data_IF_479750618839
#
_entry.id   IF_479750618839
#
_cell.length_a   1.000
_cell.length_b   1.000
_cell.length_c   1.000
_cell.angle_alpha   90.00
_cell.angle_beta   90.00
_cell.angle_gamma   90.00
#
_symmetry.space_group_name_H-M   'P 1'
#
loop_
_entity.id
_entity.type
_entity.pdbx_description
1 polymer ?
#
# COMPACT_ATOMS: atom_id res chain seq x y z
N UNK A 1 1.01 -4.00 21.15
CA UNK A 1 1.93 -3.73 20.49
C UNK A 1 2.37 -2.50 19.63
N UNK A 2 3.02 -1.85 20.10
CA UNK A 2 2.76 -0.45 19.31
C UNK A 2 3.00 -0.81 17.55
N UNK A 3 2.32 -0.05 16.68
CA UNK A 3 2.83 -0.15 15.08
C UNK A 3 4.06 0.09 14.95
N UNK A 4 4.14 1.16 15.64
CA UNK A 4 5.60 1.30 14.45
C UNK A 4 6.95 0.59 14.95
N UNK A 5 6.79 -0.31 16.04
CA UNK A 5 7.79 -1.66 16.16
C UNK A 5 7.40 -2.55 15.65
N UNK A 6 6.33 -2.76 14.36
CA UNK A 6 6.14 -3.63 13.63
C UNK A 6 6.22 -3.06 12.33
N UNK A 7 6.10 -2.07 12.55
CA UNK A 7 7.00 -0.91 10.60
C UNK A 7 8.15 -1.20 10.43
N UNK A 8 9.14 -0.58 12.02
CA UNK A 8 10.74 -1.18 11.66
C UNK A 8 10.91 -2.38 11.70
N UNK A 9 10.31 -3.67 12.52
CA UNK A 9 10.48 -5.06 12.18
C UNK A 9 10.45 -5.26 10.57
N UNK A 10 9.40 -5.06 9.36
CA UNK A 10 9.45 -5.12 8.91
C UNK A 10 10.20 -4.72 7.53
N UNK A 11 10.73 -3.08 8.19
CA UNK A 11 11.51 -2.91 6.78
C UNK A 11 13.24 -2.80 7.53
N UNK A 12 13.00 -3.39 8.32
CA UNK A 12 14.50 -3.93 8.85
C UNK A 12 15.61 -4.16 7.90
N UNK A 13 15.50 -4.97 6.89
CA UNK A 13 16.11 -5.39 5.91
C UNK A 13 16.69 -4.20 5.44
N UNK A 14 15.38 -3.28 4.73
CA UNK A 14 15.89 -2.01 3.90
C UNK A 14 17.12 -1.06 4.63
N UNK A 15 16.23 -1.08 6.44
CA UNK A 15 16.99 -0.38 6.76
C UNK A 15 18.49 -0.53 7.88
N UNK A 16 18.54 -2.14 7.58
CA UNK A 16 19.91 -2.35 7.75
C UNK A 16 21.02 -2.56 6.57
N UNK A 17 20.90 -2.20 5.29
CA UNK A 17 21.04 -1.67 4.33
C UNK A 17 21.70 -0.42 4.29
N UNK A 18 20.83 0.52 4.21
CA UNK A 18 21.58 2.00 4.36
C UNK A 18 22.12 2.33 5.65
N UNK A 19 21.54 1.94 7.20
CA UNK A 19 22.72 1.68 8.05
C UNK A 19 23.80 1.54 7.65
N UNK A 20 24.22 0.09 7.18
CA UNK A 20 25.76 -0.34 6.70
C UNK A 20 26.07 0.20 5.69
N UNK A 21 25.42 0.98 4.85
CA UNK A 21 25.84 1.89 4.17
C UNK A 21 26.56 3.26 4.42
N UNK A 22 25.96 4.03 5.42
CA UNK A 22 26.22 4.82 5.94
C UNK A 22 27.60 4.86 6.80
N UNK A 23 27.47 4.15 7.79
CA UNK A 23 28.61 3.74 8.51
C UNK A 23 29.69 3.06 7.47
N UNK A 24 29.95 2.93 6.61
CA UNK A 24 31.04 2.87 5.40
C UNK A 24 31.12 3.92 5.13
N UNK A 25 30.75 5.09 4.92
CA UNK A 25 31.07 6.77 4.80
C UNK A 25 32.29 7.30 5.78
N UNK A 26 31.87 6.75 7.04
CA UNK A 26 33.04 7.04 7.99
C UNK A 26 34.10 6.61 8.15
N UNK A 27 35.31 7.28 8.13
CA UNK A 27 36.36 6.69 8.41
C UNK A 27 37.21 7.45 9.83
N UNK A 28 36.89 6.25 10.95
CA UNK A 28 36.74 7.00 12.19
C UNK A 28 35.68 7.12 12.64
N UNK A 29 35.87 8.28 13.26
CA UNK A 29 34.57 9.41 13.50
C UNK A 29 34.54 10.58 12.53
N UNK A 30 34.81 10.77 11.35
CA UNK A 30 34.80 11.81 10.23
C UNK A 30 34.40 11.12 9.06
N UNK A 31 33.71 11.76 8.75
CA UNK A 31 32.64 11.87 7.39
C UNK A 31 33.12 11.97 6.13
N UNK A 32 33.37 11.08 5.67
CA UNK A 32 34.18 10.92 3.96
C UNK A 32 33.37 11.38 3.01
N UNK A 33 32.65 12.34 2.71
CA UNK A 33 31.67 13.22 1.67
C UNK A 33 32.21 12.46 0.28
N UNK A 34 32.86 12.25 0.08
CA UNK A 34 33.31 11.36 -1.25
C UNK A 34 33.05 9.98 -1.39
N UNK A 35 32.51 9.71 -0.44
CA UNK A 35 31.94 7.96 -0.29
C UNK A 35 30.34 8.23 -0.69
N UNK A 36 29.89 9.60 -0.61
CA UNK A 36 28.34 9.82 -0.23
C UNK A 36 27.57 8.49 -1.78
N UNK A 37 28.47 8.12 -2.79
CA UNK A 37 27.89 8.11 -4.09
C UNK A 37 27.45 6.44 -3.70
N UNK A 38 28.32 5.60 -2.24
CA UNK A 38 28.31 4.49 -2.10
C UNK A 38 26.68 4.40 -1.29
N UNK A 39 25.97 5.80 -1.05
CA UNK A 39 24.99 5.74 -0.22
C UNK A 39 23.62 5.81 -1.76
N UNK A 40 24.34 6.38 -2.72
CA UNK A 40 23.03 6.65 -3.70
C UNK A 40 22.66 5.14 -4.28
N UNK A 41 24.36 4.38 -4.32
CA UNK A 41 23.96 3.23 -4.92
C UNK A 41 22.96 2.05 -4.08
N UNK A 42 23.39 2.21 -3.28
CA UNK A 42 22.37 1.28 -1.74
C UNK A 42 20.40 2.12 -1.47
N UNK A 43 20.66 3.34 -1.89
CA UNK A 43 19.27 3.82 -2.13
C UNK A 43 18.72 3.26 -3.37
N UNK A 44 19.22 3.07 -4.62
CA UNK A 44 18.81 2.61 -5.35
C UNK A 44 18.63 1.06 -5.30
N UNK A 45 19.45 0.23 -4.57
CA UNK A 45 19.38 -1.03 -4.23
C UNK A 45 17.99 -1.34 -3.70
N UNK A 46 17.64 -0.37 -2.50
CA UNK A 46 16.70 -0.45 -1.79
C UNK A 46 15.38 -0.23 -2.53
N UNK A 47 15.04 -0.07 -3.98
CA UNK A 47 14.36 -0.11 -5.17
C UNK A 47 13.33 1.64 -4.50
N UNK A 48 14.39 2.65 -4.12
CA UNK A 48 14.15 4.13 -4.21
C UNK A 48 13.71 5.05 -5.86
N UNK A 49 14.83 4.28 -6.73
CA UNK A 49 14.69 5.14 -7.67
C UNK A 49 16.22 6.02 -7.96
N UNK A 50 16.59 6.02 -9.06
CA UNK A 50 17.93 6.69 -9.70
C UNK A 50 17.66 8.03 -9.52
N UNK A 51 16.65 8.96 -9.69
CA UNK A 51 16.09 10.60 -9.93
C UNK A 51 16.04 10.56 -8.30
N UNK A 52 15.67 9.87 -7.42
CA UNK A 52 15.46 10.63 -6.07
C UNK A 52 16.60 10.10 -4.92
N UNK A 53 17.00 8.77 -5.44
CA UNK A 53 18.36 8.69 -4.75
C UNK A 53 19.57 9.65 -4.95
N UNK A 54 19.33 10.54 -6.33
CA UNK A 54 20.40 11.00 -6.56
C UNK A 54 20.12 12.35 -5.87
N UNK A 55 18.68 13.06 -5.93
CA UNK A 55 18.36 14.29 -5.38
C UNK A 55 19.16 14.05 -3.85
N UNK A 56 18.41 12.93 -2.84
CA UNK A 56 18.52 12.83 -1.69
C UNK A 56 20.38 12.97 -1.55
N UNK A 57 20.87 12.68 -2.08
CA UNK A 57 22.57 12.49 -1.79
C UNK A 57 22.72 13.67 -2.14
N UNK A 58 22.32 14.58 -3.18
CA UNK A 58 22.59 16.32 -3.28
C UNK A 58 22.31 17.12 -2.37
N UNK A 59 20.98 16.42 -1.88
CA UNK A 59 20.92 17.55 -0.29
C UNK A 59 21.61 17.39 0.53
N UNK A 60 21.86 16.29 0.99
CA UNK A 60 22.80 15.75 2.24
C UNK A 60 24.22 16.71 1.89
N UNK A 61 24.71 16.42 0.67
CA UNK A 61 26.19 17.18 0.34
C UNK A 61 25.84 18.92 0.68
N UNK A 62 24.63 19.46 0.23
CA UNK A 62 24.44 20.94 0.27
C UNK A 62 24.04 21.27 1.78
N UNK A 63 23.91 20.43 2.50
CA UNK A 63 23.45 20.92 3.96
C UNK A 63 24.73 20.98 4.70
N UNK A 64 26.02 21.99 4.80
CA UNK A 64 27.16 21.88 4.96
C UNK A 64 27.77 20.87 6.02
N UNK A 65 27.38 19.12 5.48
CA UNK A 65 27.44 18.39 6.49
C UNK A 65 29.09 18.31 6.56
N UNK A 66 29.20 18.61 7.49
CA UNK A 66 31.23 18.80 7.89
C UNK A 66 31.50 17.53 8.34
N UNK A 67 32.94 17.09 8.40
CA UNK A 67 33.60 16.19 9.27
C UNK A 67 33.30 15.53 10.89
N UNK A 68 32.31 16.14 11.28
CA UNK A 68 32.25 16.26 12.65
C UNK A 68 30.35 15.58 12.81
N UNK A 69 30.00 15.72 11.59
CA UNK A 69 28.36 15.37 11.27
C UNK A 69 27.97 13.89 12.17
N UNK A 70 27.19 13.51 12.24
CA UNK A 70 27.07 12.26 12.90
C UNK A 70 26.36 11.27 12.21
N UNK A 71 26.64 9.89 12.34
CA UNK A 71 25.45 9.11 11.81
C UNK A 71 24.08 9.58 11.66
N UNK A 72 23.72 9.62 13.10
CA UNK A 72 22.38 9.85 13.18
C UNK A 72 22.14 11.54 13.16
N UNK A 73 22.74 12.47 12.36
CA UNK A 73 22.34 13.25 11.90
C UNK A 73 22.21 13.09 10.48
N UNK A 74 23.10 12.40 9.55
CA UNK A 74 22.63 12.11 8.47
C UNK A 74 21.68 11.11 7.99
N UNK A 75 21.44 10.03 8.85
CA UNK A 75 20.09 9.43 9.40
C UNK A 75 18.61 10.41 9.07
N UNK A 76 18.56 11.11 10.19
CA UNK A 76 17.63 12.33 9.91
C UNK A 76 17.47 13.09 9.13
N UNK A 77 18.34 13.78 8.88
CA UNK A 77 18.34 14.65 7.06
C UNK A 77 17.65 13.38 5.88
N UNK A 78 18.20 12.17 6.02
CA UNK A 78 17.85 11.63 4.92
C UNK A 78 16.37 10.90 4.90
N UNK A 79 15.40 10.44 6.30
CA UNK A 79 14.52 10.48 6.90
C UNK A 79 13.31 11.91 6.55
N UNK A 80 13.95 12.89 6.62
CA UNK A 80 13.33 14.15 6.49
C UNK A 80 13.16 14.37 4.55
N UNK A 81 14.03 14.28 3.78
CA UNK A 81 14.49 14.45 2.46
C UNK A 81 13.19 13.30 2.53
N UNK A 82 13.10 11.90 2.30
CA UNK A 82 12.25 10.72 2.40
C UNK A 82 10.59 11.12 2.36
N UNK A 83 10.56 11.97 3.69
CA UNK A 83 9.37 12.74 4.20
C UNK A 83 8.80 13.41 3.15
N UNK A 84 9.32 14.73 2.96
CA UNK A 84 8.92 15.49 1.97
C UNK A 84 8.53 14.61 0.80
N UNK A 85 8.55 13.97 0.39
CA UNK A 85 8.40 13.13 -1.05
C UNK A 85 6.89 12.23 -0.65
N UNK A 86 6.88 11.77 0.72
CA UNK A 86 5.83 11.00 1.42
C UNK A 86 4.78 11.46 1.51
N UNK A 87 4.66 12.66 2.08
CA UNK A 87 3.82 13.86 2.64
C UNK A 87 2.82 14.18 2.36
N UNK A 88 2.98 15.00 0.35
CA UNK A 88 1.67 14.69 -0.55
C UNK A 88 0.89 13.93 -0.76
N UNK A 89 0.67 12.25 -0.75
CA UNK A 89 0.42 11.10 -0.88
C UNK A 89 0.14 10.45 0.35
N UNK A 90 0.61 10.95 1.95
CA UNK A 90 0.37 10.55 3.18
C UNK A 90 -1.58 10.95 3.24
N UNK A 91 -2.38 10.16 3.20
CA UNK A 91 -3.87 10.05 2.65
C UNK A 91 -4.25 8.94 3.10
N UNK A 92 -4.63 8.80 4.72
CA UNK A 92 -5.47 7.45 5.39
C UNK A 92 -6.71 7.45 4.35
N UNK A 93 -6.97 6.30 4.24
CA UNK A 93 -8.83 5.99 3.86
C UNK A 93 -10.22 6.64 4.45
N UNK A 94 -10.39 7.58 3.87
CA UNK A 94 -11.80 8.01 4.70
C UNK A 94 -13.02 7.58 4.39
N UNK A 95 -13.69 7.37 4.87
CA UNK A 95 -15.09 6.80 4.67
C UNK A 95 -16.27 7.75 5.07
N UNK A 96 -16.58 8.88 4.02
CA UNK A 96 -17.47 10.19 4.16
C UNK A 96 -19.04 9.09 4.55
N UNK A 97 -19.17 10.28 5.70
CA UNK A 97 -20.71 10.16 6.79
C UNK A 97 -21.43 10.22 5.46
N UNK A 98 -21.87 10.93 4.28
CA UNK A 98 -22.66 10.95 3.24
C UNK A 98 -22.71 9.58 2.27
N UNK A 99 -21.70 8.86 2.58
CA UNK A 99 -21.79 7.67 1.63
C UNK A 99 -22.20 6.54 2.58
N UNK A 100 -23.94 5.80 2.12
CA UNK A 100 -24.27 4.69 3.14
C UNK A 100 -24.86 3.66 1.57
N UNK A 101 -24.25 2.56 1.09
CA UNK A 101 -22.31 2.63 1.23
C UNK A 101 -21.45 3.72 0.82
N UNK A 102 -20.45 3.55 1.72
CA UNK A 102 -18.72 3.90 0.74
C UNK A 102 -18.77 2.66 0.18
N UNK A 103 -18.42 2.82 -0.78
CA UNK A 103 -17.50 1.51 -1.53
C UNK A 103 -16.66 1.75 -2.29
N UNK A 104 -15.86 0.62 -1.56
CA UNK A 104 -14.22 0.20 -2.07
C UNK A 104 -14.38 -1.03 -2.98
N UNK A 105 -13.09 -0.81 -3.99
CA UNK A 105 -13.00 -1.91 -5.09
C UNK A 105 -11.90 -2.11 -4.57
N UNK A 106 -11.13 -2.87 -4.40
CA UNK A 106 -9.87 -3.84 -4.21
C UNK A 106 -9.42 -4.27 -5.55
N UNK A 107 -8.08 -3.92 -6.05
CA UNK A 107 -7.80 -4.24 -7.63
C UNK A 107 -6.18 -4.54 -7.41
N UNK A 108 -5.62 -5.19 -7.94
CA UNK A 108 -4.31 -5.75 -8.45
C UNK A 108 -4.08 -7.27 -8.81
N UNK A 109 -2.71 -7.41 -8.88
CA UNK A 109 -2.60 -9.01 -9.05
C UNK A 109 -2.56 -9.73 -8.19
N UNK A 110 -2.96 -11.05 -8.33
CA UNK A 110 -2.91 -12.28 -7.37
C UNK A 110 -1.58 -12.82 -6.60
N UNK A 111 -1.66 -12.59 -5.61
CA UNK A 111 -0.72 -12.50 -4.25
C UNK A 111 -0.21 -11.44 -3.63
N UNK A 112 -0.74 -10.46 -4.33
CA UNK A 112 -0.53 -9.07 -3.80
C UNK A 112 -1.30 -8.71 -2.67
N UNK A 113 -2.22 -9.67 -1.85
CA UNK A 113 -2.44 -9.31 -0.74
C UNK A 113 -4.17 -8.53 -0.54
N UNK A 114 -4.55 -8.79 -2.09
CA UNK A 114 -6.07 -8.05 -1.79
C UNK A 114 -7.02 -8.44 -0.82
N UNK A 115 -7.51 -9.38 -0.65
CA UNK A 115 -7.89 -10.60 0.25
C UNK A 115 -7.84 -10.23 1.72
N UNK A 116 -6.49 -10.33 1.91
CA UNK A 116 -5.86 -10.02 3.04
C UNK A 116 -6.59 -9.00 4.06
N UNK A 117 -6.33 -7.67 2.93
CA UNK A 117 -6.14 -6.68 2.82
C UNK A 117 -7.93 -6.30 3.08
N UNK A 118 -8.60 -6.34 2.00
CA UNK A 118 -10.52 -6.56 2.78
C UNK A 118 -10.64 -7.00 3.54
N UNK A 119 -10.10 -8.35 4.19
CA UNK A 119 -10.15 -8.52 5.49
C UNK A 119 -9.91 -7.74 6.77
N UNK A 120 -8.72 -7.05 6.26
CA UNK A 120 -8.32 -6.16 7.76
C UNK A 120 -8.57 -5.27 7.99
N UNK A 121 -9.14 -4.16 6.63
CA UNK A 121 -10.14 -3.27 6.37
C UNK A 121 -10.93 -3.32 6.98
N UNK A 122 -11.64 -5.10 6.67
CA UNK A 122 -13.53 -5.01 7.30
C UNK A 122 -13.31 -4.44 9.06
N UNK A 123 -12.17 -5.51 9.08
CA UNK A 123 -12.04 -5.80 10.67
C UNK A 123 -11.47 -4.15 11.39
N UNK A 124 -10.99 -3.61 10.96
CA UNK A 124 -10.47 -2.05 11.33
C UNK A 124 -12.11 -1.46 11.31
N UNK A 125 -12.86 -1.44 10.50
CA UNK A 125 -13.49 -0.20 10.01
C UNK A 125 -14.79 -1.06 11.18
N UNK A 126 -15.03 -2.33 11.24
CA UNK A 126 -16.38 -2.93 12.58
C UNK A 126 -15.55 -2.77 14.15
N UNK A 127 -14.33 -2.48 14.17
CA UNK A 127 -13.49 -2.19 15.59
C UNK A 127 -14.25 -0.57 15.85
N UNK A 128 -14.06 0.24 14.76
CA UNK A 128 -14.32 1.82 14.30
C UNK A 128 -16.05 2.07 14.47
N UNK A 129 -16.85 0.84 14.98
CA UNK A 129 -18.25 0.72 14.94
C UNK A 129 -18.94 0.84 13.50
N UNK A 130 -18.43 0.82 12.42
CA UNK A 130 -19.00 1.15 10.98
C UNK A 130 -19.62 -0.74 10.98
N UNK A 131 -20.91 -0.56 10.17
CA UNK A 131 -21.46 -2.05 9.48
C UNK A 131 -20.56 -1.94 8.10
N UNK A 132 -20.22 -3.42 7.85
CA UNK A 132 -18.97 -3.89 6.79
C UNK A 132 -19.67 -4.80 6.00
N UNK A 133 -19.97 -4.67 4.69
CA UNK A 133 -20.38 -6.26 4.03
C UNK A 133 -19.31 -6.35 3.17
N UNK A 134 -18.64 -7.37 3.23
CA UNK A 134 -17.59 -7.70 2.01
C UNK A 134 -18.19 -8.66 0.55
N UNK A 135 -18.07 -8.87 -0.32
CA UNK A 135 -17.92 -9.32 -1.63
C UNK A 135 -16.78 -9.99 -2.13
N UNK A 136 -16.92 -11.16 -2.69
CA UNK A 136 -16.02 -11.87 -2.78
C UNK A 136 -16.80 -12.26 -4.68
N UNK A 137 -15.94 -10.75 -5.08
CA UNK A 137 -15.68 -11.03 -6.62
C UNK A 137 -14.66 -11.49 -7.82
N UNK A 138 -13.72 -12.19 -6.67
CA UNK A 138 -12.98 -13.09 -7.66
C UNK A 138 -13.29 -14.74 -7.63
N UNK A 139 -14.97 -14.71 -8.61
CA UNK A 139 -15.90 -15.83 -8.51
C UNK A 139 -15.28 -16.86 -9.16
N UNK A 140 -14.23 -16.98 -9.82
CA UNK A 140 -13.57 -18.25 -10.33
C UNK A 140 -11.81 -18.67 -9.58
N UNK A 141 -11.70 -18.54 -8.27
CA UNK A 141 -10.86 -18.93 -7.56
C UNK A 141 -12.04 -19.54 -6.36
N UNK A 142 -11.84 -20.51 -5.85
CA UNK A 142 -13.24 -21.38 -5.21
C UNK A 142 -11.78 -20.98 -3.22
N UNK A 143 -10.38 -20.70 -3.27
CA UNK A 143 -9.79 -21.02 -2.33
C UNK A 143 -9.49 -19.41 -1.99
N UNK A 144 -9.57 -18.37 -2.96
CA UNK A 144 -9.67 -16.98 -2.68
C UNK A 144 -11.47 -16.50 -1.99
N UNK A 145 -12.05 -17.21 -2.46
CA UNK A 145 -13.74 -17.28 -1.95
C UNK A 145 -13.59 -17.70 -0.08
N UNK A 146 -13.09 -18.82 -0.47
CA UNK A 146 -12.71 -18.99 0.63
C UNK A 146 -11.75 -18.81 1.97
N UNK A 147 -10.92 -18.28 1.42
CA UNK A 147 -10.12 -17.29 2.23
C UNK A 147 -10.60 -16.19 3.03
N UNK A 148 -11.60 -15.56 1.76
CA UNK A 148 -12.46 -14.44 1.88
C UNK A 148 -13.23 -14.37 3.67
N UNK A 149 -13.82 -15.86 3.07
CA UNK A 149 -15.44 -16.34 4.17
C UNK A 149 -14.20 -16.46 5.89
N UNK A 150 -13.52 -16.53 5.96
CA UNK A 150 -12.23 -16.96 6.98
C UNK A 150 -11.93 -15.32 7.41
N UNK A 151 -11.84 -14.62 6.72
CA UNK A 151 -11.30 -13.13 6.87
C UNK A 151 -12.21 -12.75 7.28
N UNK A 152 -14.24 -12.44 6.79
CA UNK A 152 -15.12 -12.35 7.27
C UNK A 152 -15.68 -12.44 8.77
N UNK A 153 -15.92 -13.87 8.69
CA UNK A 153 -15.62 -14.53 10.26
C UNK A 153 -14.50 -14.33 11.06
N UNK A 154 -13.52 -13.55 11.09
CA UNK A 154 -12.59 -13.28 11.68
C UNK A 154 -12.99 -11.81 11.90
N UNK A 155 -12.88 -11.01 11.40
CA UNK A 155 -13.86 -9.72 11.49
C UNK A 155 -14.97 -9.58 12.05
N UNK A 156 -16.00 -10.91 12.13
CA UNK A 156 -17.61 -10.63 12.61
C UNK A 156 -18.26 -9.05 11.52
N UNK A 157 -18.08 -10.02 10.45
CA UNK A 157 -18.57 -8.97 9.16
C UNK A 157 -19.55 -9.95 8.16
N UNK A 158 -20.34 -9.56 7.56
CA UNK A 158 -21.30 -10.03 6.12
C UNK A 158 -20.37 -10.28 5.54
N UNK A 159 -20.60 -11.15 4.42
CA UNK A 159 -20.06 -11.71 3.37
C UNK A 159 -21.13 -12.11 1.97
N UNK A 160 -21.26 -11.34 0.94
CA UNK A 160 -21.61 -11.89 0.12
C UNK A 160 -20.71 -12.81 -1.17
N UNK A 161 -21.34 -14.19 -1.12
CA UNK A 161 -20.51 -15.22 -1.89
C UNK A 161 -21.23 -15.57 -3.37
N UNK A 162 -20.63 -15.57 -4.41
CA UNK A 162 -21.79 -15.93 -5.93
C UNK A 162 -21.49 -17.70 -6.34
N UNK A 163 -22.13 -18.09 -6.78
CA UNK A 163 -21.93 -18.95 -7.36
C UNK A 163 -20.63 -19.20 -8.07
N UNK A 164 -19.69 -20.56 -8.07
CA UNK A 164 -18.53 -20.36 -8.55
C UNK A 164 -18.25 -20.13 -10.34
N UNK A 165 -17.31 -19.29 -10.55
CA UNK A 165 -17.91 -19.00 -12.04
C UNK A 165 -18.56 -18.02 -12.07
N UNK A 166 -19.81 -17.58 -11.38
CA UNK A 166 -20.74 -16.38 -11.87
C UNK A 166 -19.81 -15.17 -11.75
N UNK A 167 -20.65 -14.25 -12.86
CA UNK A 167 -19.74 -13.10 -13.35
C UNK A 167 -19.67 -12.27 -12.07
N UNK A 168 -18.41 -11.46 -12.06
CA UNK A 168 -18.19 -10.55 -10.84
C UNK A 168 -18.95 -9.36 -10.53
N UNK A 169 -19.40 -8.83 -12.11
CA UNK A 169 -20.37 -7.38 -12.15
C UNK A 169 -21.53 -7.76 -11.52
N UNK A 170 -22.09 -8.90 -11.97
CA UNK A 170 -23.75 -9.27 -11.28
C UNK A 170 -23.56 -9.36 -10.02
N UNK A 171 -22.23 -9.96 -9.24
CA UNK A 171 -22.13 -10.30 -7.83
C UNK A 171 -21.79 -8.88 -7.45
N UNK A 172 -21.04 -8.17 -7.97
CA UNK A 172 -20.64 -6.81 -7.26
C UNK A 172 -21.91 -5.96 -7.06
N UNK A 173 -23.12 -6.00 -8.33
CA UNK A 173 -24.18 -5.34 -8.38
C UNK A 173 -24.88 -5.78 -7.07
N UNK A 174 -25.34 -7.09 -6.87
CA UNK A 174 -26.02 -7.70 -6.11
C UNK A 174 -25.95 -7.06 -4.38
N UNK A 175 -24.18 -7.24 -4.50
CA UNK A 175 -23.95 -6.57 -3.29
C UNK A 175 -24.07 -5.61 -2.94
N UNK A 176 -23.97 -4.89 -4.06
CA UNK A 176 -24.20 -3.06 -3.42
C UNK A 176 -25.87 -2.68 -3.46
N UNK A 177 -26.51 -3.58 -4.37
CA UNK A 177 -28.38 -3.77 -3.56
C UNK A 177 -28.35 -3.81 -2.44
N UNK A 178 -28.03 -4.66 -1.94
CA UNK A 178 -28.27 -5.75 -0.46
C UNK A 178 -27.40 -4.59 0.21
N UNK A 179 -26.51 -4.15 0.46
CA UNK A 179 -25.75 -2.83 0.97
C UNK A 179 -26.76 -1.60 1.08
N UNK A 180 -27.25 -0.99 -0.05
CA UNK A 180 -28.28 0.07 0.38
C UNK A 180 -29.70 -0.52 0.86
N UNK A 181 -29.75 -1.50 0.74
CA UNK A 181 -31.04 -1.78 1.43
C UNK A 181 -30.86 -2.02 3.14
N UNK A 182 -29.73 -2.48 3.67
CA UNK A 182 -29.41 -2.93 4.57
C UNK A 182 -28.79 -1.71 5.38
N UNK A 183 -28.72 -0.41 4.30
CA UNK A 183 -28.03 0.80 5.12
C UNK A 183 -26.69 0.47 5.85
N UNK A 184 -25.79 -0.38 4.99
CA UNK A 184 -24.48 -0.73 5.57
C UNK A 184 -23.42 0.51 5.35
N UNK A 185 -22.63 0.87 6.21
CA UNK A 185 -21.98 2.07 6.03
C UNK A 185 -20.68 1.90 4.78
N UNK A 186 -20.48 0.49 5.05
CA UNK A 186 -19.25 0.07 3.44
C UNK A 186 -19.49 -1.07 3.23
N UNK A 187 -19.43 -1.08 2.32
CA UNK A 187 -19.10 -1.87 1.07
C UNK A 187 -17.65 -2.17 0.35
N UNK A 188 -17.25 -3.31 0.74
CA UNK A 188 -16.02 -3.92 -0.05
C UNK A 188 -15.59 -4.88 -0.68
N UNK A 189 -15.11 -4.46 -2.02
CA UNK A 189 -15.40 -5.73 -3.40
C UNK A 189 -13.89 -6.09 -3.15
N UNK A 190 -13.90 -7.59 -3.05
CA UNK A 190 -12.08 -8.16 -3.53
C UNK A 190 -12.63 -9.13 -4.88
N UNK A 191 -11.64 -8.51 -6.37
CA UNK A 191 -12.09 -8.67 -7.66
C UNK A 191 -10.52 -9.99 -7.69
N UNK A 192 -10.95 -10.40 -8.99
CA UNK A 192 -9.85 -11.05 -9.74
C UNK A 192 -8.53 -10.41 -9.44
N UNK A 193 -7.66 -11.08 -9.70
CA UNK A 193 -6.20 -10.48 -10.27
C UNK A 193 -5.11 -11.05 -11.20
N UNK A 194 -6.07 -11.58 -12.33
CA UNK A 194 -5.26 -12.95 -12.88
C UNK A 194 -4.91 -11.95 -14.23
N UNK A 195 -3.30 -11.26 -14.04
CA UNK A 195 -3.02 -10.89 -14.88
C UNK A 195 -2.13 -10.89 -16.08
N UNK A 196 -2.34 -12.53 -16.07
CA UNK A 196 -1.67 -13.41 -17.62
C UNK A 196 -2.63 -13.14 -18.80
N UNK A 197 -4.02 -12.86 -18.09
CA UNK A 197 -5.23 -12.82 -19.60
C UNK A 197 -5.03 -11.57 -18.94
N UNK A 198 -4.23 -10.23 -19.10
CA UNK A 198 -4.49 -8.77 -18.82
C UNK A 198 -6.04 -7.87 -19.66
N UNK A 199 -6.29 -7.96 -21.14
CA UNK A 199 -7.45 -7.88 -21.39
C UNK A 199 -9.09 -7.70 -21.08
N UNK A 200 -8.73 -9.55 -20.51
CA UNK A 200 -9.98 -10.14 -20.26
C UNK A 200 -10.14 -9.36 -18.40
N UNK A 201 -9.26 -9.31 -17.71
CA UNK A 201 -9.45 -8.48 -16.18
C UNK A 201 -9.38 -7.05 -16.11
N UNK A 202 -8.81 -6.64 -17.30
CA UNK A 202 -9.09 -5.20 -17.42
C UNK A 202 -10.87 -5.24 -16.92
N UNK A 203 -11.24 -5.63 -18.65
CA UNK A 203 -12.46 -5.37 -19.20
C UNK A 203 -14.08 -5.88 -18.12
N UNK A 204 -13.27 -6.65 -17.46
CA UNK A 204 -13.98 -7.08 -16.12
C UNK A 204 -13.64 -6.01 -15.21
N UNK A 205 -13.27 -5.66 -14.83
CA UNK A 205 -12.73 -4.64 -13.57
C UNK A 205 -13.35 -3.31 -13.92
N UNK A 206 -13.43 -2.86 -15.63
CA UNK A 206 -14.11 -1.95 -16.51
C UNK A 206 -15.84 -2.25 -15.87
N UNK A 207 -16.47 -3.71 -16.53
CA UNK A 207 -18.19 -4.11 -16.26
C UNK A 207 -18.01 -3.10 -14.72
N UNK A 208 -17.80 -4.07 -13.97
CA UNK A 208 -17.56 -3.85 -12.21
C UNK A 208 -17.83 -2.53 -12.18
N UNK A 209 -16.82 -1.09 -12.07
CA UNK A 209 -16.64 -0.25 -12.19
C UNK A 209 -18.44 0.47 -12.92
N UNK A 210 -18.50 -0.01 -13.92
CA UNK A 210 -19.70 0.32 -14.79
C UNK A 210 -21.52 0.19 -13.87
N UNK A 211 -21.24 -1.20 -13.82
CA UNK A 211 -22.48 -1.97 -13.18
C UNK A 211 -22.86 -1.07 -11.64
N UNK A 212 -21.85 -0.75 -11.02
CA UNK A 212 -21.77 -0.17 -9.71
C UNK A 212 -22.39 1.44 -9.98
N UNK A 213 -21.77 2.04 -11.08
CA UNK A 213 -22.08 3.47 -10.95
C UNK A 213 -23.58 3.81 -12.04
N UNK A 214 -23.70 2.79 -12.42
CA UNK A 214 -25.39 2.78 -12.70
C UNK A 214 -26.35 2.71 -11.78
N UNK A 215 -25.90 2.02 -10.42
CA UNK A 215 -26.75 1.65 -9.40
C UNK A 215 -26.64 3.22 -8.43
N UNK A 216 -25.43 3.17 -8.10
CA UNK A 216 -25.46 4.75 -7.05
C UNK A 216 -24.21 5.70 -7.63
N UNK A 217 -24.44 6.34 -8.28
CA UNK A 217 -23.91 8.16 -8.35
C UNK A 217 -22.61 8.31 -7.76
N UNK A 218 -21.40 7.85 -8.25
CA UNK A 218 -20.72 8.43 -8.12
C UNK A 218 -19.52 6.88 -7.49
N UNK A 219 -20.10 5.64 -7.73
CA UNK A 219 -19.86 4.63 -7.00
C UNK A 219 -18.79 3.96 -8.24
N UNK A 220 -17.88 3.01 -7.63
CA UNK A 220 -17.40 3.31 -6.86
C UNK A 220 -16.52 4.21 -5.89
N UNK A 221 -16.55 4.96 -4.83
CA UNK A 221 -15.89 5.97 -4.21
C UNK A 221 -14.46 5.52 -4.31
N UNK A 222 -13.73 4.65 -3.81
CA UNK A 222 -12.51 4.21 -3.79
C UNK A 222 -12.21 3.02 -4.41
N UNK A 223 -11.49 3.11 -5.66
CA UNK A 223 -10.64 1.97 -6.83
C UNK A 223 -8.97 1.74 -6.47
N UNK A 224 -9.26 0.97 -5.06
CA UNK A 224 -7.73 0.74 -4.43
C UNK A 224 -6.68 -0.26 -5.39
N UNK A 225 -5.64 0.08 -5.99
CA UNK A 225 -4.66 -0.59 -5.78
C UNK A 225 -3.79 -1.44 -4.91
N UNK A 226 -3.75 -2.59 -4.91
CA UNK A 226 -2.50 -3.14 -3.69
C UNK A 226 -2.05 -4.09 -4.27
N UNK A 227 -0.48 -3.12 -3.96
CA UNK A 227 1.00 -3.56 -4.82
C UNK A 227 1.91 -4.56 -3.59
N UNK A 228 2.70 -5.74 -4.23
CA UNK A 228 3.65 -6.25 -3.26
C UNK A 228 4.89 -5.81 -3.35
N UNK A 229 5.05 -4.87 -2.30
CA UNK A 229 6.28 -4.22 -1.88
C UNK A 229 7.53 -5.08 -1.95
N UNK A 230 7.63 -6.48 -2.32
CA UNK A 230 8.82 -7.15 -2.29
C UNK A 230 8.89 -7.60 -3.76
N UNK A 231 7.82 -7.18 -4.75
CA UNK A 231 8.10 -7.28 -6.36
C UNK A 231 9.04 -6.07 -6.78
N UNK A 232 9.08 -4.67 -6.30
CA UNK A 232 10.32 -3.49 -6.96
C UNK A 232 9.47 -3.19 -8.18
N UNK A 233 10.48 -2.99 -8.95
CA UNK A 233 10.17 -2.05 -10.15
C UNK A 233 8.71 -3.05 -11.10
N UNK A 234 8.36 -4.18 -10.67
CA UNK A 234 7.45 -4.77 -11.17
C UNK A 234 6.00 -3.88 -10.56
N UNK A 235 5.74 -3.32 -9.15
CA UNK A 235 4.87 -2.72 -8.94
C UNK A 235 4.74 -1.20 -10.14
N UNK A 236 5.21 -0.92 -10.19
CA UNK A 236 5.10 0.09 -11.16
C UNK A 236 4.74 -0.29 -12.39
N UNK A 237 5.16 -1.41 -13.13
CA UNK A 237 4.46 -1.77 -14.40
C UNK A 237 2.99 -2.10 -14.55
N UNK A 238 2.84 -2.96 -13.25
CA UNK A 238 1.15 -2.94 -12.54
C UNK A 238 0.51 -1.98 -12.59
N UNK A 239 0.76 -0.72 -11.58
CA UNK A 239 0.30 0.68 -11.40
C UNK A 239 0.06 0.95 -13.09
N UNK A 240 0.54 0.80 -13.62
CA UNK A 240 0.69 1.65 -15.38
C UNK A 240 -0.33 0.71 -16.06
N UNK A 241 -0.61 -0.54 -16.12
CA UNK A 241 -1.30 -1.06 -16.20
C UNK A 241 -3.07 -1.12 -16.28
N UNK A 242 -3.05 -1.02 -14.32
CA UNK A 242 -4.29 -0.85 -14.03
C UNK A 242 -5.11 0.59 -14.25
N UNK A 243 -3.69 1.42 -14.43
CA UNK A 243 -4.20 3.28 -14.47
C UNK A 243 -4.63 3.13 -16.04
N UNK A 244 -4.71 2.47 -17.22
CA UNK A 244 -4.94 2.83 -18.17
C UNK A 244 -6.30 2.14 -18.27
N UNK A 245 -6.83 1.36 -17.69
CA UNK A 245 -8.36 0.65 -17.57
C UNK A 245 -8.77 1.43 -16.30
N UNK A 246 -8.36 1.22 -15.62
CA UNK A 246 -9.12 2.05 -14.30
C UNK A 246 -8.93 3.06 -14.01
N UNK A 247 -9.32 4.36 -13.44
CA UNK A 247 -9.30 5.42 -12.60
C UNK A 247 -8.64 4.95 -11.38
N UNK A 248 -7.47 4.64 -11.00
CA UNK A 248 -7.05 4.27 -9.68
C UNK A 248 -7.12 5.49 -8.64
N UNK A 249 -7.76 5.67 -7.42
CA UNK A 249 -7.69 6.93 -6.48
C UNK A 249 -7.08 6.54 -5.30
N UNK A 250 -6.36 5.26 -5.16
CA UNK A 250 -5.38 5.11 -4.43
C UNK A 250 -4.64 3.80 -4.23
N UNK A 251 -3.88 3.88 -3.30
CA UNK A 251 -2.60 2.60 -3.13
C UNK A 251 -2.47 2.15 -1.90
N UNK A 252 -2.66 0.74 -1.37
CA UNK A 252 -2.05 0.44 -0.42
C UNK A 252 -0.55 -0.78 -1.04
N UNK A 253 0.15 -0.62 -0.05
CA UNK A 253 1.23 -1.41 -0.35
C UNK A 253 1.48 -2.84 0.46
N UNK A 254 1.19 -3.43 0.37
CA UNK A 254 1.86 -5.06 1.42
C UNK A 254 3.00 -5.42 1.27
N UNK A 255 3.58 -6.41 2.10
CA UNK A 255 4.63 -7.49 2.16
C UNK A 255 5.76 -6.80 2.54
N UNK A 256 5.66 -5.63 3.01
CA UNK A 256 7.04 -4.95 3.49
C UNK A 256 7.87 -5.81 4.50
N UNK A 257 7.36 -6.72 5.01
CA UNK A 257 7.67 -7.65 6.08
C UNK A 257 9.00 -8.56 5.07
N UNK A 258 10.25 -7.99 5.44
CA UNK A 258 11.03 -9.77 5.13
C UNK A 258 11.54 -8.84 3.62
N UNK A 259 11.64 -7.65 3.36
CA UNK A 259 11.74 -7.47 1.66
C UNK A 259 12.86 -6.52 2.21
N UNK A 260 13.95 -6.37 1.32
CA UNK A 260 15.20 -5.09 1.46
C UNK A 260 14.60 -3.75 0.30
N UNK A 261 13.18 -3.83 0.07
CA UNK A 261 12.89 -3.29 -1.38
C UNK A 261 11.35 -2.13 -0.48
N UNK A 262 11.77 -1.92 0.48
CA UNK A 262 10.97 -0.72 0.88
C UNK A 262 10.77 0.50 0.59
N UNK A 263 11.75 0.89 -0.44
CA UNK A 263 11.73 1.67 -1.08
C UNK A 263 10.92 2.22 -2.09
N UNK A 264 10.29 1.28 -2.81
CA UNK A 264 9.47 1.24 -3.92
C UNK A 264 8.34 1.98 -3.07
N UNK A 265 7.90 2.66 -1.67
CA UNK A 265 6.77 3.33 -1.83
C UNK A 265 6.85 4.89 -1.84
N UNK A 266 8.66 4.87 -1.87
CA UNK A 266 9.06 6.22 -2.20
C UNK A 266 8.95 6.36 -3.76
N UNK A 267 9.34 5.64 -4.78
CA UNK A 267 9.07 5.63 -5.58
C UNK A 267 7.90 5.98 -6.44
N UNK A 268 7.34 5.20 -5.95
CA UNK A 268 5.87 4.71 -6.02
C UNK A 268 4.79 6.51 -6.18
N UNK A 269 4.69 7.10 -4.96
CA UNK A 269 4.87 8.36 -4.60
C UNK A 269 5.14 9.40 -5.30
N UNK A 270 6.53 9.59 -5.69
CA UNK A 270 6.93 10.71 -6.57
C UNK A 270 6.59 10.33 -8.42
N UNK A 271 6.35 9.01 -8.68
CA UNK A 271 6.19 8.59 -9.99
C UNK A 271 4.75 9.08 -10.16
N UNK A 272 4.06 9.05 -9.35
CA UNK A 272 2.06 8.45 -9.42
C UNK A 272 1.57 9.80 -9.12
N UNK A 273 1.80 9.99 -7.44
CA UNK A 273 1.29 10.66 -7.46
C UNK A 273 0.09 10.85 -6.47
N UNK A 274 -0.44 9.35 -6.17
CA UNK A 274 -1.46 9.23 -5.98
C UNK A 274 -1.23 8.85 -4.27
N UNK A 275 -2.93 8.96 -3.52
CA UNK A 275 -2.84 8.87 -2.12
C UNK A 275 -2.36 7.33 -2.09
N UNK A 276 -1.59 7.33 -1.26
CA UNK A 276 -1.15 5.78 -0.45
C UNK A 276 -2.06 6.03 0.97
N UNK A 277 -2.59 5.07 1.40
CA UNK A 277 -3.75 4.64 1.97
C UNK A 277 -3.43 4.22 3.33
N UNK A 278 -2.81 3.17 3.12
CA UNK A 278 -2.18 1.94 3.89
C UNK A 278 -0.93 1.45 3.59
N UNK A 279 -0.05 1.02 5.02
CA UNK A 279 1.41 -0.68 3.92
C UNK A 279 0.86 -1.58 5.20
N UNK A 280 1.37 -2.96 4.87
CA UNK A 280 1.01 -4.44 5.19
C UNK A 280 2.83 -4.04 5.66
N UNK A 281 2.85 -5.51 6.83
CA UNK A 281 3.78 -5.75 7.20
C UNK A 281 3.88 -6.96 7.96
N UNK A 282 3.06 -7.78 7.51
CA UNK A 282 2.93 -9.10 7.84
C UNK A 282 1.53 -9.56 8.02
N UNK A 283 0.90 -11.14 8.05
CA UNK A 283 -0.38 -11.64 8.13
C UNK A 283 -1.60 -11.36 8.98
N UNK A 284 -0.94 -10.91 10.20
CA UNK A 284 -2.34 -10.49 11.64
C UNK A 284 -2.75 -9.32 11.07
N UNK A 285 -3.91 -9.44 11.84
CA UNK A 285 -5.14 -7.78 11.58
C UNK A 285 -4.17 -6.56 11.96
N UNK A 286 -3.40 -6.79 13.25
CA UNK A 286 -2.59 -5.78 13.43
C UNK A 286 -1.56 -4.98 12.43
N UNK A 287 -1.21 -6.03 11.47
CA UNK A 287 0.02 -5.84 10.42
C UNK A 287 -0.44 -5.12 8.96
N UNK A 288 -1.62 -4.50 9.20
CA UNK A 288 -1.87 -3.25 8.37
C UNK A 288 -2.30 -2.11 9.36
N UNK A 289 -2.02 -1.21 8.96
CA UNK A 289 -2.59 0.14 9.62
C UNK A 289 -2.34 0.91 8.58
N UNK A 290 -2.63 2.66 8.81
CA UNK A 290 -2.72 3.86 8.32
C UNK A 290 -1.11 4.26 7.54
N UNK A 291 -0.94 4.75 6.20
CA UNK A 291 0.55 5.00 5.97
C UNK A 291 0.36 6.68 7.03
N UNK A 292 1.62 6.63 7.33
CA UNK A 292 2.61 7.67 8.06
C UNK A 292 3.68 8.14 7.19
N UNK A 293 3.86 9.21 6.61
CA UNK A 293 4.96 10.05 5.86
C UNK A 293 5.87 9.66 6.88
N UNK A 294 6.04 10.22 8.27
CA UNK A 294 6.90 10.76 9.18
C UNK A 294 7.30 9.01 9.66
N UNK A 295 6.15 8.49 10.26
CA UNK A 295 6.60 7.16 10.39
C UNK A 295 7.24 6.47 9.82
N UNK A 296 6.79 5.86 8.25
CA UNK A 296 7.89 5.59 7.87
C UNK A 296 9.15 6.03 6.87
N UNK A 297 9.32 7.18 6.85
CA UNK A 297 10.49 7.58 6.74
C UNK A 297 11.62 7.21 7.98
N UNK A 298 11.23 7.24 8.81
CA UNK A 298 12.00 7.22 9.81
C UNK A 298 12.01 5.38 10.15
N UNK A 299 11.21 4.97 10.20
CA UNK A 299 11.41 3.20 9.78
C UNK A 299 12.18 3.18 8.78
N UNK A 300 12.17 3.17 7.69
CA UNK A 300 13.04 3.20 6.14
C UNK A 300 14.18 3.05 6.35
N UNK A 301 14.92 3.98 7.39
CA UNK A 301 16.33 4.64 7.36
C UNK A 301 16.72 3.84 8.83
N UNK A 302 16.24 3.43 9.91
CA UNK A 302 16.33 2.33 11.34
C UNK A 302 15.90 3.69 12.14
N UNK A 303 15.41 4.80 12.21
CA UNK A 303 14.90 5.52 13.33
C UNK A 303 14.14 5.25 14.63
N UNK A 304 14.47 5.81 15.45
CA UNK A 304 13.27 5.25 16.31
C UNK A 304 12.09 6.22 16.28
N UNK A 305 10.67 6.49 16.59
CA UNK A 305 9.83 7.34 16.51
C UNK A 305 9.98 7.87 18.01
N UNK A 306 10.70 9.52 17.97
CA UNK A 306 10.72 10.33 18.76
C UNK A 306 9.77 11.41 18.52
#
# INVERSE_FOLDING_TARGET
MNWFKRLTGGLNKTASGIKKSIGSIFKGNKLDVSKLESLEDQLIACDIGIDISEKLVKELKSENLNSESSEEEILKKLSEGIEKILSPVSKPLQIKEGNKPHVIVLVGVNGTGKTTTAGKIAAQLKEQGKTVLLSACDTFRAAAIEQLEVWAKRADVEIVVGENGSDPASLAYKSLTKAIEEKVDVLIIDTAGRLQVKNELMEELKKIIRVLGKKLEGCPHDRIIVLDGATGQNAHSQMDEFSKAIDISGVIVTKLDGSAKGGIVVSLADRFGLPIHSVGVGERLEDLDRFDAKEYSRAIVGLDNN
#
